data_IF_357092232067
#
_entry.id   IF_357092232067
#
_cell.length_a   1.000
_cell.length_b   1.000
_cell.length_c   1.000
_cell.angle_alpha   90.00
_cell.angle_beta   90.00
_cell.angle_gamma   90.00
#
_symmetry.space_group_name_H-M   'P 1'
#
loop_
_entity.id
_entity.type
_entity.pdbx_description
1 polymer ?
#
# COMPACT_ATOMS: atom_id res chain seq x y z
N UNK A 1 18.63 11.59 13.68
CA UNK A 1 18.29 10.30 14.22
C UNK A 1 16.98 9.88 13.40
N UNK A 2 16.57 8.58 13.33
CA UNK A 2 16.02 7.61 12.36
C UNK A 2 14.66 8.86 12.30
N UNK A 3 14.04 9.09 11.35
CA UNK A 3 12.58 9.58 11.58
C UNK A 3 11.70 8.96 12.37
N UNK A 4 11.72 8.01 12.22
CA UNK A 4 11.00 6.93 13.34
C UNK A 4 11.41 5.56 14.08
N UNK A 5 11.94 5.87 15.24
CA UNK A 5 12.30 4.63 16.16
C UNK A 5 10.69 3.63 16.22
N UNK A 6 11.02 2.40 15.24
CA UNK A 6 9.96 1.57 15.36
C UNK A 6 8.92 1.66 15.94
N UNK A 7 8.10 1.96 14.96
CA UNK A 7 6.59 2.35 15.37
C UNK A 7 5.96 1.13 15.45
N UNK A 8 5.73 0.95 16.78
CA UNK A 8 5.02 -0.51 17.28
C UNK A 8 3.63 -0.57 16.75
N UNK A 9 3.82 -1.81 15.88
CA UNK A 9 2.81 -2.05 15.00
C UNK A 9 1.24 -1.99 15.64
N UNK A 10 0.44 -1.37 15.56
CA UNK A 10 -1.12 -1.46 16.30
C UNK A 10 -1.63 -2.10 16.35
N UNK A 11 -1.41 -4.12 16.38
CA UNK A 11 -2.33 -4.97 15.42
C UNK A 11 -4.01 -4.46 15.99
N UNK A 12 -4.98 -4.89 15.00
CA UNK A 12 -5.99 -5.27 15.31
C UNK A 12 -6.33 -6.49 15.75
N UNK A 13 -7.43 -6.87 16.50
CA UNK A 13 -7.48 -7.82 16.76
C UNK A 13 -8.34 -9.35 15.53
N UNK A 14 -8.06 -10.28 15.76
CA UNK A 14 -8.20 -10.89 14.61
C UNK A 14 -9.51 -10.93 14.43
N UNK A 15 -10.94 -10.90 15.47
CA UNK A 15 -11.86 -10.62 15.51
C UNK A 15 -12.46 -9.39 14.47
N UNK A 16 -11.79 -8.14 14.77
CA UNK A 16 -11.90 -6.93 13.96
C UNK A 16 -11.71 -7.06 12.65
N UNK A 17 -10.48 -8.13 12.11
CA UNK A 17 -10.10 -7.87 10.99
C UNK A 17 -11.24 -9.03 10.36
N UNK A 18 -11.67 -9.99 10.66
CA UNK A 18 -12.61 -10.96 10.37
C UNK A 18 -13.86 -10.19 9.52
N UNK A 19 -14.35 -9.47 10.96
CA UNK A 19 -15.81 -8.40 10.24
C UNK A 19 -15.36 -7.45 9.48
N UNK A 20 -14.02 -6.93 9.47
CA UNK A 20 -13.78 -5.77 8.13
C UNK A 20 -14.00 -6.59 6.92
N UNK A 21 -13.39 -7.59 7.22
CA UNK A 21 -13.08 -8.28 5.35
C UNK A 21 -14.63 -8.96 5.26
N UNK A 22 -15.33 -9.37 5.60
CA UNK A 22 -16.96 -9.68 5.62
C UNK A 22 -17.56 -8.50 5.29
N UNK A 23 -17.83 -7.37 6.05
CA UNK A 23 -17.92 -5.91 5.56
C UNK A 23 -17.42 -5.62 4.16
N UNK A 24 -16.51 -5.42 4.07
CA UNK A 24 -15.71 -5.68 2.69
C UNK A 24 -16.22 -6.18 1.18
N UNK A 25 -16.29 -7.62 1.81
CA UNK A 25 -16.84 -8.92 0.76
C UNK A 25 -17.97 -8.56 0.19
N UNK A 26 -19.16 -8.04 1.17
CA UNK A 26 -20.40 -7.99 1.07
C UNK A 26 -21.14 -6.72 0.91
N UNK A 27 -20.36 -5.89 1.04
CA UNK A 27 -20.59 -3.97 0.93
C UNK A 27 -20.07 -2.95 0.16
N UNK A 28 -18.60 -3.74 -0.11
CA UNK A 28 -17.20 -3.09 -0.60
C UNK A 28 -17.12 -1.78 0.12
N UNK A 29 -17.86 -1.75 1.35
CA UNK A 29 -16.86 -0.38 2.08
C UNK A 29 -16.86 -1.22 3.74
N UNK A 30 -16.07 -0.53 4.86
CA UNK A 30 -15.78 -0.87 5.87
C UNK A 30 -15.93 -0.17 6.83
N UNK A 31 -16.96 0.25 8.13
CA UNK A 31 -16.80 0.96 8.91
C UNK A 31 -15.63 0.99 9.80
N UNK A 32 -14.17 0.47 9.67
CA UNK A 32 -13.41 0.24 9.97
C UNK A 32 -12.25 1.04 9.52
N UNK A 33 -11.37 1.74 10.48
CA UNK A 33 -10.53 2.29 9.59
C UNK A 33 -9.22 1.25 8.99
N UNK A 34 -7.91 2.32 8.45
CA UNK A 34 -7.01 2.21 7.39
C UNK A 34 -6.46 0.84 8.04
N UNK A 35 -6.30 1.10 9.34
CA UNK A 35 -5.23 -0.03 10.50
C UNK A 35 -6.01 -1.20 10.60
N UNK A 36 -6.95 -0.84 10.13
CA UNK A 36 -7.41 -2.55 10.49
C UNK A 36 -8.29 -3.22 8.32
N UNK A 37 -8.04 -2.34 7.72
CA UNK A 37 -8.96 -2.27 6.47
C UNK A 37 -7.41 -3.01 5.62
N UNK A 38 -6.21 -2.80 6.24
CA UNK A 38 -4.82 -2.96 5.34
C UNK A 38 -4.98 -4.11 5.52
N UNK A 39 -5.45 -5.30 6.52
CA UNK A 39 -5.21 -6.52 6.99
C UNK A 39 -6.11 -7.45 6.53
N UNK A 40 -7.53 -6.33 6.43
CA UNK A 40 -9.20 -7.31 5.99
C UNK A 40 -8.63 -7.41 4.54
N UNK A 41 -8.29 -6.85 3.71
CA UNK A 41 -7.49 -6.45 2.48
C UNK A 41 -6.64 -7.86 1.97
N UNK A 42 -5.78 -7.95 2.83
CA UNK A 42 -4.85 -9.34 2.78
C UNK A 42 -5.63 -10.74 3.02
N UNK A 43 -6.35 -10.58 4.17
CA UNK A 43 -7.64 -11.66 4.28
C UNK A 43 -8.58 -11.92 2.75
N UNK A 44 -8.58 -11.14 1.88
CA UNK A 44 -9.28 -11.45 0.93
C UNK A 44 -8.56 -11.56 -0.19
N UNK A 45 -7.45 -11.17 -0.04
CA UNK A 45 -6.30 -11.51 -1.29
C UNK A 45 -6.34 -13.34 -1.57
N UNK A 46 -6.75 -12.79 -3.18
CA UNK A 46 -5.88 -15.03 -3.46
C UNK A 46 -4.75 -14.49 -3.57
N UNK A 47 -3.80 -15.50 -2.89
CA UNK A 47 -2.28 -15.83 -2.43
C UNK A 47 -2.41 -17.33 -3.06
N UNK A 48 -3.39 -18.24 -2.91
CA UNK A 48 -2.90 -20.02 -3.03
C UNK A 48 -2.17 -20.17 -4.63
N UNK A 49 -2.31 -19.04 -5.87
CA UNK A 49 -0.97 -19.36 -6.68
C UNK A 49 0.40 -19.32 -6.72
N UNK A 50 -0.03 -18.30 -5.31
CA UNK A 50 2.00 -18.43 -4.76
C UNK A 50 2.31 -19.00 -3.90
N UNK A 51 1.71 -19.97 -3.11
CA UNK A 51 1.85 -20.99 -2.63
C UNK A 51 2.22 -22.68 -3.46
N UNK A 52 1.43 -22.87 -4.36
CA UNK A 52 1.79 -23.74 -6.22
C UNK A 52 3.09 -23.46 -6.17
N UNK A 53 3.49 -22.36 -6.44
CA UNK A 53 4.70 -21.71 -7.75
C UNK A 53 5.74 -22.08 -6.08
N UNK A 54 5.77 -22.25 -5.03
CA UNK A 54 6.63 -22.04 -3.91
C UNK A 54 6.63 -23.62 -3.82
N UNK A 55 5.86 -24.99 -4.64
CA UNK A 55 6.30 -26.68 -4.35
C UNK A 55 6.63 -27.08 -5.62
N UNK A 56 6.74 -25.99 -6.87
CA UNK A 56 7.05 -26.25 -8.25
C UNK A 56 9.02 -26.74 -7.86
N UNK A 57 9.32 -27.64 -8.07
CA UNK A 57 10.18 -28.66 -8.08
C UNK A 57 11.57 -27.69 -8.85
N UNK A 58 10.67 -27.53 -9.93
CA UNK A 58 11.89 -26.43 -11.07
C UNK A 58 12.14 -25.28 -10.70
N UNK A 59 11.14 -24.72 -10.01
CA UNK A 59 11.25 -23.13 -9.55
C UNK A 59 12.11 -23.19 -8.28
N UNK A 60 12.07 -24.27 -7.71
CA UNK A 60 12.79 -24.65 -6.63
C UNK A 60 14.63 -24.76 -6.36
N UNK A 61 14.56 -25.76 -7.65
CA UNK A 61 15.73 -25.58 -8.18
C UNK A 61 16.12 -24.53 -8.82
N UNK A 62 15.87 -24.22 -9.55
CA UNK A 62 16.49 -22.59 -10.09
C UNK A 62 17.25 -21.59 -8.98
N UNK A 63 16.75 -21.87 -7.92
CA UNK A 63 17.00 -20.61 -6.89
C UNK A 63 17.64 -21.67 -5.31
N UNK A 64 18.18 -22.82 -5.68
CA UNK A 64 18.92 -24.16 -4.87
C UNK A 64 18.68 -23.82 -3.52
N UNK A 65 16.89 -24.35 -3.55
CA UNK A 65 16.74 -24.18 -2.42
C UNK A 65 15.39 -25.25 -2.83
N UNK A 66 15.16 -25.99 -1.13
CA UNK A 66 14.34 -26.81 -1.51
C UNK A 66 12.81 -26.72 -1.16
N UNK A 67 11.93 -27.47 -1.11
CA UNK A 67 10.45 -27.15 -1.62
C UNK A 67 10.14 -27.47 0.12
N UNK A 68 9.22 -27.32 0.84
CA UNK A 68 8.57 -27.63 1.86
C UNK A 68 7.35 -28.26 2.10
N UNK A 69 6.92 -29.16 1.65
CA UNK A 69 5.85 -30.20 1.04
C UNK A 69 4.98 -30.02 2.31
N UNK A 70 5.44 -30.76 3.53
CA UNK A 70 5.06 -30.73 4.86
C UNK A 70 4.16 -29.21 5.12
N UNK A 71 4.96 -28.17 5.29
CA UNK A 71 4.53 -27.25 5.59
C UNK A 71 3.57 -26.50 4.80
N UNK A 72 3.26 -26.61 3.49
CA UNK A 72 2.70 -26.36 2.61
C UNK A 72 1.27 -26.92 2.73
N UNK A 73 0.78 -27.90 2.89
CA UNK A 73 0.22 -29.03 3.40
C UNK A 73 -0.31 -28.51 5.26
N UNK A 74 0.26 -28.59 5.75
CA UNK A 74 0.09 -27.74 7.17
C UNK A 74 -0.65 -26.27 7.16
N UNK A 75 -0.41 -25.58 6.75
CA UNK A 75 -1.07 -24.60 6.27
C UNK A 75 -2.31 -24.31 6.09
N UNK A 76 -2.93 -25.61 5.77
CA UNK A 76 -4.52 -25.98 5.18
C UNK A 76 -4.89 -26.75 6.81
N UNK A 77 -4.33 -27.05 7.01
CA UNK A 77 -4.99 -28.00 8.52
C UNK A 77 -5.54 -27.40 9.82
N UNK A 78 -6.22 -27.23 10.21
CA UNK A 78 -6.40 -26.81 12.07
C UNK A 78 -5.79 -27.61 12.95
N UNK A 79 -4.64 -27.36 12.68
CA UNK A 79 -3.17 -27.10 14.02
C UNK A 79 -3.79 -26.67 15.58
N UNK A 80 -3.48 -27.73 16.72
CA UNK A 80 -3.00 -27.02 17.81
C UNK A 80 -1.79 -26.21 18.26
N UNK A 81 -2.17 -25.80 19.37
CA UNK A 81 -1.14 -24.08 19.20
C UNK A 81 0.12 -24.79 19.46
N UNK A 82 0.53 -26.32 20.57
CA UNK A 82 1.09 -26.72 20.48
C UNK A 82 2.32 -27.50 18.71
N UNK A 83 1.63 -27.58 17.83
CA UNK A 83 1.95 -27.86 16.68
C UNK A 83 1.97 -26.43 15.63
N UNK A 84 1.26 -25.69 15.96
CA UNK A 84 1.70 -24.25 15.34
C UNK A 84 3.10 -23.46 15.85
N UNK A 85 3.32 -23.58 17.37
CA UNK A 85 4.58 -23.31 17.68
C UNK A 85 5.80 -24.27 16.97
N UNK A 86 5.59 -25.40 16.97
CA UNK A 86 6.70 -26.15 16.89
C UNK A 86 6.67 -25.94 15.01
N UNK A 87 6.21 -25.67 14.50
CA UNK A 87 5.78 -25.29 12.95
C UNK A 87 6.61 -24.12 12.86
N UNK A 88 6.37 -23.08 13.13
CA UNK A 88 7.12 -21.69 13.38
C UNK A 88 8.51 -21.69 13.68
N UNK A 89 9.06 -22.46 14.84
CA UNK A 89 10.59 -22.66 15.27
C UNK A 89 11.06 -23.67 14.57
N UNK A 90 10.37 -24.60 13.18
CA UNK A 90 10.68 -25.33 12.45
C UNK A 90 11.41 -24.04 11.26
N UNK A 91 10.52 -23.83 10.83
CA UNK A 91 10.52 -22.40 9.96
C UNK A 91 11.55 -21.14 9.94
N UNK A 92 11.92 -21.03 11.27
CA UNK A 92 12.52 -20.08 11.60
C UNK A 92 14.10 -20.60 11.93
N UNK A 93 14.23 -22.08 12.58
CA UNK A 93 15.46 -22.05 12.26
C UNK A 93 15.91 -22.54 10.64
N UNK A 94 15.35 -22.93 9.85
CA UNK A 94 15.49 -22.81 8.36
C UNK A 94 15.79 -22.04 7.58
N UNK A 95 15.27 -20.60 8.57
CA UNK A 95 15.76 -19.50 7.77
C UNK A 95 16.31 -18.77 8.68
N UNK A 96 17.17 -19.18 9.37
CA UNK A 96 18.48 -19.33 9.96
C UNK A 96 19.60 -19.71 9.48
N UNK A 97 19.25 -21.17 8.86
CA UNK A 97 20.27 -22.02 7.95
C UNK A 97 20.40 -21.14 6.38
N UNK A 98 19.47 -20.04 6.27
CA UNK A 98 19.54 -20.08 4.88
C UNK A 98 18.53 -19.83 4.18
N UNK A 99 17.50 -21.23 3.98
CA UNK A 99 16.39 -21.52 3.77
C UNK A 99 15.62 -20.27 3.57
N UNK A 100 15.31 -20.01 2.20
CA UNK A 100 14.80 -18.45 1.42
C UNK A 100 13.01 -19.17 1.50
N UNK A 101 12.77 -20.15 0.98
CA UNK A 101 11.51 -21.12 0.76
C UNK A 101 10.75 -21.06 2.53
N UNK A 102 11.39 -21.16 3.82
CA UNK A 102 10.96 -21.00 4.93
C UNK A 102 10.60 -19.28 5.15
N UNK A 103 11.54 -18.59 4.85
CA UNK A 103 10.93 -17.16 5.18
C UNK A 103 10.14 -17.05 4.24
N UNK A 104 9.96 -17.18 2.58
CA UNK A 104 8.34 -17.11 2.24
C UNK A 104 7.50 -17.65 3.02
N UNK A 105 7.15 -18.56 3.81
CA UNK A 105 5.96 -18.90 4.60
C UNK A 105 5.71 -18.68 5.95
N UNK A 106 7.18 -18.11 6.21
CA UNK A 106 6.78 -17.08 7.62
C UNK A 106 6.56 -15.61 6.91
N UNK A 107 6.69 -14.96 6.00
CA UNK A 107 6.14 -14.02 5.51
C UNK A 107 4.52 -14.09 5.23
N UNK A 108 4.47 -15.30 4.87
CA UNK A 108 2.86 -15.40 4.32
C UNK A 108 2.05 -15.76 5.54
N UNK A 109 2.38 -16.26 6.66
CA UNK A 109 1.69 -16.82 7.83
C UNK A 109 1.34 -15.61 8.74
N UNK A 110 2.52 -14.49 8.49
CA UNK A 110 2.48 -13.44 9.27
C UNK A 110 1.50 -12.35 8.43
N UNK A 111 1.55 -12.61 7.11
CA UNK A 111 0.74 -11.49 6.48
C UNK A 111 -0.75 -11.39 6.66
N UNK A 112 -0.88 -12.70 6.54
CA UNK A 112 -2.03 -13.75 6.71
C UNK A 112 -2.82 -13.82 7.90
N UNK A 113 -1.92 -13.80 9.15
CA UNK A 113 -2.16 -14.37 10.56
C UNK A 113 -2.77 -15.84 10.11
N UNK A 114 -2.23 -16.71 9.65
CA UNK A 114 -2.89 -17.82 9.94
C UNK A 114 -1.66 -18.31 10.76
N UNK A 115 -2.42 -19.18 11.56
CA UNK A 115 -1.92 -20.40 13.02
C UNK A 115 -1.03 -19.40 13.71
N UNK A 116 -0.81 -17.95 13.75
CA UNK A 116 -0.51 -16.92 14.51
C UNK A 116 -1.11 -15.62 14.37
N UNK A 117 -0.78 -14.21 15.01
CA UNK A 117 -0.99 -12.74 14.92
C UNK A 117 -0.34 -12.34 13.54
N UNK A 118 -1.36 -11.83 12.38
CA UNK A 118 -0.75 -11.15 11.76
C UNK A 118 0.66 -9.51 12.05
N UNK A 119 1.57 -9.88 11.46
CA UNK A 119 2.41 -9.10 11.31
C UNK A 119 3.06 -8.69 10.39
N UNK A 120 2.75 -7.68 10.13
CA UNK A 120 3.34 -7.01 8.25
C UNK A 120 4.86 -6.63 8.54
N UNK A 121 5.28 -5.82 9.79
CA UNK A 121 6.59 -5.72 10.21
C UNK A 121 7.93 -7.24 9.82
N UNK A 122 7.12 -8.20 10.44
CA UNK A 122 7.89 -9.59 10.55
C UNK A 122 7.60 -10.35 9.18
N UNK A 123 6.29 -9.53 8.40
CA UNK A 123 6.41 -10.18 6.48
C UNK A 123 7.76 -9.24 6.04
N UNK A 124 7.43 -8.50 6.43
CA UNK A 124 8.34 -7.14 5.20
C UNK A 124 10.01 -7.47 6.14
N UNK A 125 10.30 -8.11 7.15
CA UNK A 125 11.64 -8.75 7.55
C UNK A 125 12.00 -9.90 6.92
N UNK A 126 10.95 -10.58 6.67
CA UNK A 126 11.18 -12.35 5.63
C UNK A 126 11.45 -12.28 4.71
N UNK A 127 10.49 -10.95 3.79
CA UNK A 127 10.47 -11.08 3.10
C UNK A 127 12.06 -9.86 2.18
N UNK A 128 12.29 -9.41 3.01
CA UNK A 128 13.47 -8.85 2.50
C UNK A 128 14.84 -9.99 2.88
N UNK A 129 14.96 -10.42 3.65
CA UNK A 129 15.30 -11.94 3.80
C UNK A 129 15.63 -12.45 2.46
N UNK A 130 15.02 -12.90 2.16
CA UNK A 130 14.50 -14.00 0.99
C UNK A 130 15.20 -13.10 -0.07
N UNK A 131 14.95 -11.73 -0.33
CA UNK A 131 14.93 -10.55 -1.74
C UNK A 131 16.19 -10.37 -1.69
N UNK A 132 17.13 -10.14 -0.43
CA UNK A 132 18.35 -10.24 -0.72
C UNK A 132 19.15 -11.07 -0.73
N UNK A 133 18.96 -12.84 -1.05
CA UNK A 133 19.30 -13.60 -1.66
C UNK A 133 18.95 -13.79 -2.37
N UNK A 134 18.20 -12.91 -3.19
CA UNK A 134 17.88 -13.01 -4.96
C UNK A 134 16.97 -14.26 -4.81
N UNK A 135 16.02 -14.24 -3.85
CA UNK A 135 15.06 -14.94 -4.23
C UNK A 135 13.67 -14.56 -4.89
N UNK A 136 13.69 -14.59 -6.37
CA UNK A 136 12.59 -13.53 -6.59
C UNK A 136 10.91 -14.05 -6.41
N UNK A 137 11.18 -15.04 -5.66
CA UNK A 137 9.31 -15.69 -5.09
C UNK A 137 8.99 -14.28 -3.99
N UNK A 138 10.35 -13.86 -3.34
CA UNK A 138 9.92 -12.88 -2.27
C UNK A 138 9.59 -11.61 -3.19
N UNK A 139 10.25 -11.23 -3.96
CA UNK A 139 9.62 -9.85 -4.58
C UNK A 139 8.17 -10.16 -5.55
N UNK A 140 8.20 -11.60 -5.56
CA UNK A 140 6.47 -11.68 -6.26
C UNK A 140 5.38 -11.75 -5.17
N UNK A 141 5.77 -12.41 -3.83
CA UNK A 141 4.85 -12.14 -2.70
C UNK A 141 5.00 -10.95 -2.49
N UNK A 142 5.75 -10.08 -2.49
CA UNK A 142 5.89 -9.03 -1.77
C UNK A 142 5.03 -7.60 -2.82
N UNK A 143 4.90 -7.73 -4.61
CA UNK A 143 4.30 -7.45 -5.16
C UNK A 143 2.46 -7.39 -5.02
N UNK A 144 2.31 -8.93 -4.77
CA UNK A 144 0.99 -9.32 -4.55
C UNK A 144 0.46 -8.74 -3.36
N UNK A 145 1.17 -8.73 -2.06
CA UNK A 145 0.47 -8.36 -1.00
C UNK A 145 0.49 -7.01 -1.37
N UNK A 146 1.26 -5.43 -1.87
CA UNK A 146 1.33 -4.68 -2.29
C UNK A 146 -0.03 -4.02 -3.08
N UNK A 147 -0.28 -5.29 -4.31
CA UNK A 147 -1.52 -5.05 -4.84
C UNK A 147 -2.72 -5.23 -3.67
N UNK A 148 -2.90 -6.44 -3.12
CA UNK A 148 -4.08 -6.45 -2.85
C UNK A 148 -4.33 -5.71 -1.54
N UNK A 149 -3.27 -4.88 -1.07
CA UNK A 149 -3.50 -4.48 0.44
C UNK A 149 -2.84 -3.09 -0.05
N UNK A 150 -2.97 -1.51 -0.75
CA UNK A 150 -1.36 -0.68 -1.07
C UNK A 150 -1.91 0.04 0.71
N UNK A 151 -2.93 0.41 1.57
CA UNK A 151 -2.89 0.68 2.78
C UNK A 151 -1.94 -0.38 4.13
N UNK A 152 -1.19 -1.51 3.30
CA UNK A 152 -0.11 -2.14 4.14
C UNK A 152 1.22 -1.59 3.53
N UNK A 153 1.38 -0.89 2.66
CA UNK A 153 2.31 0.03 1.93
C UNK A 153 3.36 0.42 3.22
N UNK A 154 3.31 1.37 3.56
CA UNK A 154 3.91 1.84 5.13
C UNK A 154 4.56 0.93 5.42
N UNK A 155 4.18 -0.35 5.84
CA UNK A 155 4.39 -1.28 6.69
C UNK A 155 5.22 -2.36 6.04
N UNK A 156 5.08 -2.70 4.90
CA UNK A 156 5.66 -3.56 3.93
C UNK A 156 7.14 -3.09 3.62
N UNK A 157 7.09 -1.53 2.78
CA UNK A 157 8.10 -1.34 2.69
C UNK A 157 8.82 -0.04 3.15
N UNK A 158 8.24 0.68 4.26
CA UNK A 158 8.72 1.51 4.98
C UNK A 158 10.06 1.93 5.48
N UNK A 159 10.46 -0.01 5.72
CA UNK A 159 12.03 0.86 6.08
C UNK A 159 13.09 0.91 4.65
N UNK A 160 12.44 0.55 3.73
CA UNK A 160 13.88 1.17 2.15
C UNK A 160 13.17 2.68 2.02
N UNK A 161 11.96 3.16 1.97
CA UNK A 161 11.35 4.40 1.86
C UNK A 161 12.40 5.35 2.86
N UNK A 162 12.63 4.62 4.05
CA UNK A 162 12.43 5.58 5.22
C UNK A 162 14.27 5.86 5.16
N UNK A 163 14.79 4.48 4.68
CA UNK A 163 16.58 4.89 4.47
C UNK A 163 17.04 5.82 3.18
N UNK A 164 16.22 5.76 2.33
CA UNK A 164 15.68 6.80 1.47
C UNK A 164 16.16 7.80 1.80
N UNK A 165 14.82 8.41 2.27
CA UNK A 165 14.70 9.39 2.91
C UNK A 165 15.59 9.98 4.13
N UNK A 166 16.21 9.27 4.69
CA UNK A 166 17.77 9.50 5.50
C UNK A 166 18.77 10.02 4.85
N UNK A 167 19.01 9.49 3.83
CA UNK A 167 20.17 9.21 2.82
C UNK A 167 19.70 11.39 1.83
N UNK A 168 18.90 11.30 1.83
CA UNK A 168 18.58 12.65 1.33
C UNK A 168 18.12 13.83 2.02
N UNK A 169 17.80 13.68 3.41
CA UNK A 169 17.80 14.28 4.38
C UNK A 169 19.19 14.92 5.29
N UNK A 170 20.44 13.85 4.90
CA UNK A 170 21.80 13.98 4.97
C UNK A 170 22.73 14.86 3.81
N UNK A 171 21.91 14.80 2.73
CA UNK A 171 21.94 16.21 1.60
C UNK A 171 21.41 17.19 2.07
N UNK A 172 20.38 17.26 2.62
CA UNK A 172 19.70 18.49 2.88
C UNK A 172 19.41 18.83 4.57
N UNK A 173 20.19 18.90 5.17
CA UNK A 173 19.83 18.85 6.49
C UNK A 173 19.13 19.91 7.36
N UNK A 174 19.20 21.34 6.72
CA UNK A 174 18.47 22.04 6.83
C UNK A 174 16.59 22.06 6.74
N UNK A 175 16.11 20.89 6.25
CA UNK A 175 15.05 20.63 6.37
C UNK A 175 14.00 20.37 8.03
N UNK A 176 12.95 20.36 8.16
CA UNK A 176 12.26 20.29 9.36
C UNK A 176 12.20 18.72 9.04
N UNK A 177 12.55 18.00 10.05
CA UNK A 177 12.07 16.57 9.82
C UNK A 177 10.59 15.93 9.78
N UNK A 178 9.41 16.95 10.68
CA UNK A 178 8.56 16.83 11.31
C UNK A 178 7.29 17.11 9.33
N UNK A 179 8.10 18.08 8.26
CA UNK A 179 7.43 18.16 7.31
C UNK A 179 8.53 17.24 6.09
N UNK A 180 9.07 16.51 6.57
CA UNK A 180 9.91 15.22 5.82
C UNK A 180 8.90 13.94 6.22
N UNK A 181 8.88 13.32 7.24
CA UNK A 181 7.68 12.83 7.74
C UNK A 181 6.22 13.10 7.25
N UNK A 182 5.72 14.16 6.64
CA UNK A 182 4.31 14.91 6.05
C UNK A 182 3.91 14.52 5.00
N UNK A 183 5.53 14.58 4.42
CA UNK A 183 5.87 14.24 2.92
C UNK A 183 5.63 12.76 2.45
N UNK A 184 6.65 11.87 3.68
CA UNK A 184 6.26 10.46 3.41
C UNK A 184 5.09 9.49 3.68
N UNK A 185 3.77 10.59 4.78
CA UNK A 185 2.71 10.12 4.81
C UNK A 185 1.86 10.12 3.25
N UNK A 186 2.27 11.21 2.47
CA UNK A 186 1.87 11.81 1.50
C UNK A 186 2.01 11.12 0.14
N UNK A 187 3.07 10.22 0.40
CA UNK A 187 3.94 9.43 -0.58
C UNK A 187 2.72 8.27 -0.72
N UNK A 188 2.37 7.70 0.37
CA UNK A 188 1.99 6.63 0.26
C UNK A 188 0.41 6.73 0.14
N UNK A 189 -0.08 7.47 0.45
CA UNK A 189 -1.35 8.38 0.34
C UNK A 189 -1.61 8.29 -1.39
N UNK A 190 -0.53 8.02 -2.03
CA UNK A 190 -0.60 8.26 -3.62
C UNK A 190 -0.48 7.11 -4.42
N UNK A 191 -1.77 6.70 -5.00
CA UNK A 191 -2.13 5.46 -5.81
C UNK A 191 -1.03 5.41 -6.61
N UNK A 192 -0.72 6.65 -7.52
CA UNK A 192 0.22 5.92 -8.91
C UNK A 192 1.53 5.09 -8.26
N UNK A 193 2.34 5.95 -6.62
CA UNK A 193 3.22 5.51 -6.16
C UNK A 193 3.38 4.17 -5.65
N UNK A 194 2.13 3.58 -4.76
CA UNK A 194 2.03 2.34 -4.61
C UNK A 194 1.56 1.72 -5.54
N UNK A 195 1.06 1.64 -6.53
CA UNK A 195 0.93 0.85 -8.26
C UNK A 195 2.44 0.28 -8.51
N UNK A 196 3.13 1.53 -8.58
CA UNK A 196 4.46 1.44 -9.07
C UNK A 196 5.74 0.99 -8.28
N UNK A 197 5.28 0.95 -6.93
CA UNK A 197 5.94 0.09 -5.63
C UNK A 197 5.60 -1.37 -6.29
N UNK A 198 4.61 -1.93 -6.23
CA UNK A 198 4.50 -2.93 -6.59
C UNK A 198 4.71 -3.49 -8.43
N UNK A 199 4.83 -2.62 -8.57
CA UNK A 199 5.25 -2.86 -10.26
C UNK A 199 6.59 -2.95 -10.35
N UNK A 200 7.39 -2.33 -9.56
CA UNK A 200 8.92 -2.42 -9.06
C UNK A 200 9.43 -3.45 -8.69
N UNK A 201 8.71 -4.07 -7.59
CA UNK A 201 9.22 -5.50 -7.23
C UNK A 201 8.98 -6.60 -8.18
N UNK A 202 7.89 -6.08 -9.03
CA UNK A 202 8.06 -7.66 -10.02
C UNK A 202 8.96 -7.55 -11.20
N UNK A 203 9.23 -5.96 -11.79
CA UNK A 203 10.54 -5.98 -12.38
C UNK A 203 11.79 -6.43 -11.81
N UNK A 204 11.86 -6.05 -10.04
CA UNK A 204 13.35 -6.82 -9.43
C UNK A 204 13.01 -8.64 -9.79
N UNK A 205 11.97 -9.07 -9.47
CA UNK A 205 11.69 -10.31 -9.69
C UNK A 205 12.40 -11.00 -11.37
N UNK A 206 11.59 -10.35 -12.01
CA UNK A 206 12.67 -10.60 -13.53
C UNK A 206 13.84 -10.17 -13.57
N UNK A 207 13.95 -9.40 -13.06
CA UNK A 207 15.72 -9.03 -13.27
C UNK A 207 16.28 -10.13 -12.74
N UNK A 208 15.86 -10.95 -11.78
CA UNK A 208 16.59 -12.23 -10.96
C UNK A 208 15.96 -13.54 -11.74
N UNK A 209 15.44 -13.03 -12.90
CA UNK A 209 15.26 -14.61 -13.77
C UNK A 209 14.17 -15.59 -13.22
N UNK A 210 12.72 -14.63 -12.30
CA UNK A 210 11.86 -15.01 -12.27
C UNK A 210 11.18 -15.60 -13.46
N UNK A 211 10.16 -17.27 -13.90
CA UNK A 211 9.72 -17.20 -15.00
C UNK A 211 8.57 -16.64 -15.09
N UNK A 212 7.89 -16.32 -14.33
CA UNK A 212 6.62 -15.78 -14.20
C UNK A 212 5.92 -14.17 -14.24
N UNK A 213 7.29 -13.51 -13.75
CA UNK A 213 7.34 -12.22 -13.38
C UNK A 213 6.60 -11.58 -14.59
N UNK A 214 6.94 -11.40 -15.89
CA UNK A 214 6.70 -10.69 -17.09
C UNK A 214 5.50 -11.05 -16.88
N UNK A 215 4.87 -12.06 -17.62
CA UNK A 215 3.52 -12.49 -17.31
C UNK A 215 2.26 -12.30 -16.65
N UNK A 216 2.85 -11.73 -15.07
CA UNK A 216 2.16 -11.59 -14.23
C UNK A 216 2.00 -9.94 -14.03
N UNK A 217 3.32 -9.19 -14.31
CA UNK A 217 2.97 -7.39 -15.15
C UNK A 217 2.50 -7.27 -15.88
N UNK A 218 2.22 -8.18 -16.66
CA UNK A 218 0.87 -7.96 -18.28
C UNK A 218 -0.08 -8.21 -17.54
N UNK A 219 -0.59 -9.20 -16.94
CA UNK A 219 -1.63 -9.25 -16.30
C UNK A 219 -2.34 -8.41 -15.62
N UNK A 220 -1.43 -8.07 -14.43
CA UNK A 220 -1.86 -7.27 -13.58
C UNK A 220 -2.19 -5.67 -14.25
N UNK A 221 -0.98 -5.20 -15.02
CA UNK A 221 -1.17 -3.76 -16.17
C UNK A 221 -2.75 -4.22 -16.74
N UNK A 222 -3.14 -5.20 -17.19
CA UNK A 222 -4.57 -5.36 -17.95
C UNK A 222 -5.55 -5.12 -17.20
N UNK A 223 -5.45 -5.55 -15.78
CA UNK A 223 -6.58 -5.49 -14.70
C UNK A 223 -6.25 -3.95 -14.46
N UNK A 224 -5.24 -3.19 -14.73
CA UNK A 224 -5.63 -1.98 -14.02
C UNK A 224 -4.85 -1.67 -12.67
N UNK A 225 -4.00 -2.79 -12.11
CA UNK A 225 -3.77 -2.89 -10.75
C UNK A 225 -1.92 -2.26 -10.71
N UNK A 226 -1.78 -2.36 -11.88
CA UNK A 226 -0.48 -1.59 -11.92
C UNK A 226 -0.21 -0.77 -13.05
N UNK A 227 0.44 0.38 -13.21
CA UNK A 227 0.35 1.35 -14.49
C UNK A 227 1.15 0.64 -15.69
N UNK A 228 0.04 0.84 -16.41
CA UNK A 228 0.74 0.76 -17.99
C UNK A 228 1.86 1.31 -18.46
N UNK A 229 1.74 2.76 -18.25
CA UNK A 229 3.16 3.74 -18.10
C UNK A 229 4.44 3.90 -16.76
N UNK A 230 5.39 4.08 -17.08
CA UNK A 230 5.85 4.50 -15.93
C UNK A 230 5.43 6.07 -15.44
N UNK A 231 4.62 5.83 -14.22
CA UNK A 231 4.64 7.16 -13.74
C UNK A 231 5.96 8.36 -13.83
N UNK A 232 5.62 9.63 -13.64
CA UNK A 232 6.34 10.50 -12.98
C UNK A 232 7.49 10.32 -12.01
N UNK A 233 8.72 10.69 -12.34
CA UNK A 233 9.78 10.26 -10.92
C UNK A 233 9.32 10.40 -9.82
N UNK A 234 9.21 11.98 -9.25
CA UNK A 234 8.22 11.95 -8.08
C UNK A 234 7.56 10.55 -7.48
N UNK A 235 7.04 9.64 -8.42
CA UNK A 235 6.20 8.19 -7.73
C UNK A 235 6.51 6.96 -7.95
N UNK A 236 8.02 7.01 -8.46
CA UNK A 236 9.07 6.43 -8.40
C UNK A 236 10.06 6.09 -7.48
N UNK A 237 10.48 7.32 -7.14
CA UNK A 237 11.79 7.09 -6.40
C UNK A 237 11.20 8.84 -4.85
N UNK A 238 11.32 8.30 -3.75
CA UNK A 238 10.67 9.08 -2.58
C UNK A 238 12.17 10.20 -2.83
N UNK A 239 13.57 10.47 -3.13
CA UNK A 239 14.25 11.23 -3.81
C UNK A 239 13.57 12.51 -4.33
N UNK A 240 12.83 11.89 -5.41
CA UNK A 240 12.01 13.25 -6.23
C UNK A 240 10.89 13.25 -5.40
N UNK A 241 10.13 12.74 -4.90
CA UNK A 241 9.15 12.98 -4.61
C UNK A 241 9.83 14.45 -3.48
N UNK A 242 10.31 14.28 -2.61
CA UNK A 242 11.30 15.07 -1.31
C UNK A 242 11.96 16.45 -2.14
N UNK A 243 12.31 16.06 -3.05
CA UNK A 243 12.46 17.45 -3.83
C UNK A 243 11.50 17.96 -4.26
N UNK A 244 10.44 17.74 -5.13
CA UNK A 244 9.27 18.49 -5.40
C UNK A 244 8.44 19.29 -4.06
N UNK A 245 8.56 18.16 -3.19
CA UNK A 245 7.28 18.66 -2.15
C UNK A 245 8.25 19.50 -0.96
N UNK A 246 9.07 19.93 -1.08
CA UNK A 246 10.08 20.14 0.31
C UNK A 246 10.67 21.52 -0.25
N UNK A 247 11.70 21.08 -1.82
CA UNK A 247 12.63 22.28 -2.05
C UNK A 247 11.93 23.29 -3.09
N UNK A 248 11.01 23.17 -3.86
CA UNK A 248 10.14 23.53 -5.04
C UNK A 248 9.09 23.94 -4.05
N UNK A 249 9.48 25.62 -3.84
CA UNK A 249 8.33 26.83 -3.43
C UNK A 249 7.67 27.17 -4.62
N UNK A 250 6.35 26.95 -4.73
CA UNK A 250 5.14 27.71 -5.34
C UNK A 250 5.59 27.99 -6.41
N UNK A 251 5.92 27.02 -7.45
CA UNK A 251 6.22 27.27 -8.73
C UNK A 251 5.79 26.19 -9.88
N UNK A 252 5.07 26.13 -10.11
CA UNK A 252 4.63 25.25 -11.89
C UNK A 252 5.36 26.05 -12.80
N UNK A 253 6.66 24.96 -13.31
CA UNK A 253 6.76 25.38 -14.39
C UNK A 253 6.47 24.01 -15.04
N UNK A 254 5.48 24.34 -16.10
CA UNK A 254 5.06 23.75 -16.89
C UNK A 254 6.49 23.20 -17.93
N UNK A 255 6.20 21.46 -17.66
CA UNK A 255 7.07 20.57 -18.13
C UNK A 255 6.70 20.74 -19.64
N UNK A 256 7.10 20.93 -21.02
CA UNK A 256 7.05 21.68 -21.88
C UNK A 256 5.85 20.31 -22.79
N UNK A 257 4.62 21.09 -23.31
CA UNK A 257 3.72 20.66 -24.00
C UNK A 257 3.97 19.11 -24.63
N UNK A 258 3.65 18.12 -24.25
CA UNK A 258 3.33 17.12 -25.02
C UNK A 258 2.79 15.73 -23.90
N UNK A 259 2.63 15.79 -23.07
CA UNK A 259 1.91 14.82 -22.15
C UNK A 259 0.83 14.83 -22.24
N UNK A 260 0.15 13.70 -23.05
CA UNK A 260 -1.14 13.40 -22.41
C UNK A 260 -1.57 13.39 -21.51
N UNK A 261 -2.57 14.03 -20.97
CA UNK A 261 -3.12 13.80 -19.47
C UNK A 261 -3.87 12.88 -19.30
N UNK A 262 -3.18 11.69 -19.07
CA UNK A 262 -4.24 10.67 -18.41
C UNK A 262 -4.91 11.18 -16.81
N UNK A 263 -6.30 11.22 -16.53
CA UNK A 263 -6.55 11.27 -15.18
C UNK A 263 -5.43 10.37 -13.84
N UNK A 264 -4.72 9.43 -14.22
CA UNK A 264 -3.84 9.12 -13.50
C UNK A 264 -2.19 9.83 -13.10
N UNK A 265 -1.78 10.92 -14.13
CA UNK A 265 -1.04 11.90 -13.78
C UNK A 265 -1.61 13.35 -13.34
N UNK A 266 -2.26 13.66 -12.84
CA UNK A 266 -2.38 14.91 -12.81
C UNK A 266 -2.01 15.24 -11.22
N UNK A 267 -1.04 16.48 -11.38
CA UNK A 267 -0.60 16.57 -10.18
C UNK A 267 -1.37 17.30 -8.99
N UNK A 268 -1.56 16.93 -7.74
CA UNK A 268 -2.32 17.12 -7.06
C UNK A 268 -2.22 18.74 -6.76
N UNK A 269 -2.76 19.72 -7.41
CA UNK A 269 -2.66 21.21 -7.31
C UNK A 269 -3.06 21.25 -5.41
N UNK A 270 -2.50 21.98 -5.26
CA UNK A 270 -1.95 22.58 -3.11
C UNK A 270 -3.97 22.36 -3.20
N UNK A 271 -4.23 22.17 -2.10
CA UNK A 271 -5.45 21.83 -1.68
C UNK A 271 -5.49 23.35 -0.95
N UNK A 272 -6.01 24.59 -1.38
CA UNK A 272 -6.17 25.83 -0.92
C UNK A 272 -6.33 25.44 0.74
N UNK A 273 -6.09 25.97 1.70
CA UNK A 273 -5.99 25.49 3.15
C UNK A 273 -7.83 26.11 3.22
N UNK A 274 -8.94 24.84 3.26
CA UNK A 274 -10.23 25.45 3.21
C UNK A 274 -10.36 26.13 4.98
N UNK A 275 -9.80 27.14 4.39
CA UNK A 275 -10.06 28.72 5.54
C UNK A 275 -11.56 28.55 5.48
N UNK A 276 -12.34 27.97 5.74
CA UNK A 276 -13.97 28.01 5.89
C UNK A 276 -14.79 29.72 5.82
N UNK A 277 -14.23 30.49 5.63
CA UNK A 277 -14.13 32.21 4.92
C UNK A 277 -15.53 32.13 3.46
N UNK A 278 -14.77 31.06 2.78
CA UNK A 278 -15.51 30.78 1.28
C UNK A 278 -17.31 30.09 1.72
N UNK A 279 -16.79 29.07 2.39
CA UNK A 279 -18.35 28.50 2.80
C UNK A 279 -19.12 28.94 3.46
N UNK A 280 -18.67 30.27 4.16
CA UNK A 280 -19.47 30.76 5.47
C UNK A 280 -20.31 31.88 4.11
N UNK A 281 -19.78 32.98 3.26
CA UNK A 281 -19.87 33.48 2.36
C UNK A 281 -21.11 32.85 1.46
N UNK A 282 -20.88 32.17 0.96
CA UNK A 282 -21.74 31.40 -0.13
C UNK A 282 -23.28 30.78 0.74
N UNK A 283 -23.30 30.38 2.08
CA UNK A 283 -24.30 30.22 2.61
C UNK A 283 -25.36 31.47 2.88
N UNK A 284 -24.31 32.70 3.11
CA UNK A 284 -25.00 33.85 3.58
C UNK A 284 -26.06 34.26 2.52
N UNK A 285 -25.53 34.54 1.28
CA UNK A 285 -25.48 34.61 -0.35
C UNK A 285 -26.95 33.48 -0.76
N UNK A 286 -26.61 32.70 -0.04
CA UNK A 286 -27.97 31.73 -0.64
C UNK A 286 -29.40 31.87 0.45
N UNK A 287 -28.76 31.87 1.55
CA UNK A 287 -29.72 32.53 2.81
C UNK A 287 -30.52 33.67 2.18
N UNK A 288 -29.77 34.43 1.67
CA UNK A 288 -30.85 36.48 1.61
C UNK A 288 -30.88 36.28 -0.01
N UNK A 289 -30.40 35.32 -0.90
CA UNK A 289 -31.19 35.26 -2.14
C UNK A 289 -32.64 33.91 -1.82
N UNK A 290 -32.68 32.68 -1.06
CA UNK A 290 -33.81 32.25 -0.72
C UNK A 290 -34.44 33.48 0.10
N UNK A 291 -34.61 34.00 0.84
CA UNK A 291 -35.51 34.75 1.73
C UNK A 291 -36.24 35.85 0.30
N UNK A 292 -35.41 36.60 -0.49
CA UNK A 292 -35.94 37.10 -1.66
C UNK A 292 -36.70 36.26 -2.15
N UNK A 293 -36.68 35.28 -2.69
CA UNK A 293 -37.86 34.30 -3.63
C UNK A 293 -38.61 34.40 -2.51
N UNK A 294 -38.42 33.88 -1.46
CA UNK A 294 -40.00 34.04 -0.78
C UNK A 294 -41.12 34.96 -0.31
N UNK A 295 -40.16 36.09 -0.27
CA UNK A 295 -40.91 37.24 0.39
C UNK A 295 -41.53 37.92 -1.24
N UNK A 296 -41.12 37.79 -2.45
CA UNK A 296 -41.27 38.01 -3.90
C UNK A 296 -42.66 37.29 -3.96
N UNK A 297 -42.66 35.77 -3.76
CA UNK A 297 -43.65 34.86 -4.22
C UNK A 297 -45.55 35.16 -2.41
N UNK A 298 -44.64 35.70 -1.49
CA UNK A 298 -45.42 35.91 -0.98
C UNK A 298 -46.48 37.31 -1.03
N UNK A 299 -45.57 38.53 -1.85
CA UNK A 299 -45.86 39.52 -2.41
C UNK A 299 -47.01 39.50 -3.57
N UNK A 300 -46.59 38.40 -4.34
CA UNK A 300 -47.39 37.74 -5.94
C UNK A 300 -48.59 37.66 -5.06
N UNK A 301 -48.57 36.54 -4.38
CA UNK A 301 -49.57 35.90 -4.09
C UNK A 301 -50.68 36.89 -2.71
N UNK A 302 -50.28 37.95 -1.79
CA UNK A 302 -51.20 38.84 -1.75
C UNK A 302 -51.53 39.75 -2.88
N UNK A 303 -50.82 40.23 -3.95
CA UNK A 303 -51.69 40.98 -5.45
C UNK A 303 -52.64 40.33 -5.41
N UNK A 304 -52.94 39.37 -5.78
CA UNK A 304 -53.35 37.60 -6.32
C UNK A 304 -55.05 37.84 -5.14
N UNK A 305 -54.43 38.21 -3.93
CA UNK A 305 -55.40 37.75 -3.03
C UNK A 305 -56.67 39.49 -3.11
N UNK A 306 -56.20 40.66 -3.60
CA UNK A 306 -56.72 42.12 -3.04
C UNK A 306 -56.86 42.68 -4.60
N UNK A 307 -56.47 41.65 -5.75
CA UNK A 307 -57.27 42.06 -6.81
C UNK A 307 -58.51 40.77 -7.31
#
# INVERSE_FOLDING_TARGET
MPFNPSQIEKRPTEAQIRDCAEQLRSKGKSNYGESVQKYAQLRLADLAPLLADWQNEAYAAALNQPTLPKIAAAIQLKLSPAQCEKMFTVLQQFTEQGNTTAALYLAYLYSQGIHTESSLQKTAHYLRFAAGKKDWRANHLWAELLVAAPLAARDLIGNEIQADAEKWHAEMPKTDPKRIEQALRRFYDTPAAMKYAAKAKLISAQEQGSPIAEQRIKGLTTLGALPHTDPAPQYRQIKHWLDVQLLRGGNTETVEDDILIMPENVPFLPQAEDDGIFAEQWRKLALYTGIALVALLVFTVLIKLFV
#
